data_IF_210000533294
#
_entry.id   IF_210000533294
#
_cell.length_a   1.000
_cell.length_b   1.000
_cell.length_c   1.000
_cell.angle_alpha   90.00
_cell.angle_beta   90.00
_cell.angle_gamma   90.00
#
_symmetry.space_group_name_H-M   'P 1'
#
loop_
_entity.id
_entity.type
_entity.pdbx_description
1 polymer ?
#
# COMPACT_ATOMS: atom_id res chain seq x y z
N UNK A 1 -0.77 3.60 -55.24
CA UNK A 1 -1.69 2.47 -54.64
C UNK A 1 -0.43 1.95 -53.02
N UNK A 2 0.36 1.68 -53.99
CA UNK A 2 1.70 1.30 -52.68
C UNK A 2 2.02 2.09 -51.69
N UNK A 3 2.10 3.49 -52.18
CA UNK A 3 2.72 4.90 -51.98
C UNK A 3 1.64 5.25 -50.40
N UNK A 4 0.64 5.05 -50.80
CA UNK A 4 -0.71 5.27 -49.98
C UNK A 4 -0.89 4.51 -48.73
N UNK A 5 -0.76 3.12 -49.37
CA UNK A 5 -0.42 1.96 -48.28
C UNK A 5 0.42 2.45 -47.33
N UNK A 6 1.73 2.54 -48.02
CA UNK A 6 2.49 3.25 -46.55
C UNK A 6 2.42 4.02 -45.53
N UNK A 7 1.50 5.03 -46.19
CA UNK A 7 1.55 6.42 -45.82
C UNK A 7 0.42 6.11 -44.69
N UNK A 8 -0.88 5.13 -44.66
CA UNK A 8 -1.65 4.39 -43.57
C UNK A 8 -0.82 3.74 -42.83
N UNK A 9 -0.08 3.10 -43.12
CA UNK A 9 0.59 2.01 -41.89
C UNK A 9 1.71 2.85 -41.34
N UNK A 10 2.19 3.94 -41.72
CA UNK A 10 2.71 4.62 -40.85
C UNK A 10 1.70 5.85 -40.00
N UNK A 11 1.15 6.11 -40.16
CA UNK A 11 0.08 7.41 -39.74
C UNK A 11 -0.69 5.86 -38.52
N UNK A 12 -1.37 4.87 -38.45
CA UNK A 12 -1.65 3.73 -37.79
C UNK A 12 -0.26 3.71 -36.46
N UNK A 13 0.95 3.34 -37.08
CA UNK A 13 1.88 3.08 -36.31
C UNK A 13 1.51 4.20 -35.17
N UNK A 14 1.92 5.46 -35.67
CA UNK A 14 2.49 6.47 -34.74
C UNK A 14 1.00 6.73 -33.88
N UNK A 15 -0.50 6.53 -34.03
CA UNK A 15 -1.49 6.77 -33.68
C UNK A 15 -1.39 5.42 -32.46
N UNK A 16 -0.85 4.41 -32.79
CA UNK A 16 -0.71 3.39 -31.51
C UNK A 16 0.85 3.67 -30.45
N UNK A 17 1.46 4.29 -31.02
CA UNK A 17 2.70 4.91 -29.80
C UNK A 17 2.31 6.08 -29.34
N UNK A 18 1.16 6.94 -29.73
CA UNK A 18 0.38 7.81 -28.67
C UNK A 18 -0.55 7.66 -27.59
N UNK A 19 -0.98 5.97 -27.72
CA UNK A 19 -1.51 5.53 -26.77
C UNK A 19 -0.67 5.54 -25.69
N UNK A 20 -0.99 6.58 -24.72
CA UNK A 20 -0.22 6.96 -23.42
C UNK A 20 -0.93 6.03 -22.11
N UNK A 21 -0.15 5.13 -21.60
CA UNK A 21 -0.57 4.19 -20.76
C UNK A 21 -1.19 4.98 -19.60
N UNK A 22 -2.46 4.62 -19.33
CA UNK A 22 -2.75 5.51 -17.80
C UNK A 22 -2.03 4.29 -16.96
N UNK A 23 -1.26 5.20 -16.43
CA UNK A 23 -0.31 4.55 -14.83
C UNK A 23 -2.01 4.32 -13.97
N UNK A 24 -1.65 3.75 -13.01
CA UNK A 24 -2.11 3.50 -11.80
C UNK A 24 -2.78 4.90 -10.78
N UNK A 25 -3.96 5.02 -10.84
CA UNK A 25 -4.93 6.11 -10.37
C UNK A 25 -4.83 6.13 -8.47
N UNK A 26 -4.16 6.52 -8.05
CA UNK A 26 -3.49 6.22 -6.59
C UNK A 26 -5.72 7.14 -5.64
N UNK A 27 -6.76 6.78 -5.18
CA UNK A 27 -7.47 7.52 -4.76
C UNK A 27 -7.38 7.37 -3.97
N UNK A 28 -6.98 8.36 -2.61
CA UNK A 28 -6.62 8.84 -1.31
C UNK A 28 -8.06 9.66 -0.68
N UNK A 29 -8.52 9.90 0.17
CA UNK A 29 -8.85 10.15 1.29
C UNK A 29 -9.03 11.99 0.65
N UNK A 30 -7.67 12.56 0.58
CA UNK A 30 -7.91 13.99 0.76
C UNK A 30 -6.81 14.19 -0.52
N UNK A 31 -7.28 15.00 -1.43
CA UNK A 31 -7.04 15.26 -2.65
C UNK A 31 -5.65 16.11 -2.76
N UNK A 32 -5.17 16.12 -3.49
CA UNK A 32 -3.68 17.05 -4.08
C UNK A 32 -2.39 16.71 -3.05
N UNK A 33 -2.27 15.23 -2.23
CA UNK A 33 -1.23 14.95 -1.71
C UNK A 33 -0.50 13.66 -2.28
N UNK A 34 0.63 13.47 -2.74
CA UNK A 34 0.87 12.19 -3.21
C UNK A 34 0.89 10.80 -1.99
N UNK A 35 0.67 9.83 -2.41
CA UNK A 35 1.43 8.69 -1.81
C UNK A 35 2.48 9.09 -0.99
N UNK A 36 3.29 8.20 -0.11
CA UNK A 36 4.77 7.95 0.14
C UNK A 36 5.38 7.33 -0.66
N UNK A 37 6.73 7.79 -1.05
CA UNK A 37 7.48 7.41 -2.14
C UNK A 37 7.84 4.97 -2.00
N UNK A 38 7.00 4.97 -1.12
CA UNK A 38 7.45 3.88 -0.77
C UNK A 38 6.42 2.55 -1.33
N UNK A 39 4.78 3.46 -1.78
CA UNK A 39 3.58 3.33 -1.62
C UNK A 39 3.36 3.06 -3.30
N UNK A 40 3.31 2.25 -3.70
CA UNK A 40 2.99 1.98 -5.32
C UNK A 40 2.14 0.94 -5.72
N UNK A 41 0.62 1.40 -5.79
CA UNK A 41 -0.29 0.19 -6.24
C UNK A 41 -0.62 -0.23 -7.40
N UNK A 42 -0.64 -1.73 -7.38
CA UNK A 42 -0.80 -2.07 -9.11
C UNK A 42 -2.45 -2.05 -10.13
N UNK A 43 -3.18 -1.25 -9.06
CA UNK A 43 -4.81 -0.74 -9.38
C UNK A 43 -5.22 -0.20 -8.24
N UNK A 44 -6.22 0.87 -8.47
CA UNK A 44 -6.75 1.56 -7.76
C UNK A 44 -7.67 1.27 -6.35
N UNK A 45 -6.92 0.91 -5.57
CA UNK A 45 -7.99 0.32 -4.31
C UNK A 45 -7.95 1.48 -3.09
N UNK A 46 -8.84 1.45 -2.66
CA UNK A 46 -9.50 2.21 -1.37
C UNK A 46 -8.57 1.61 -0.12
N UNK A 47 -7.76 1.88 0.30
CA UNK A 47 -7.19 1.46 1.52
C UNK A 47 -6.65 2.39 2.52
N UNK A 48 -7.18 2.55 3.95
CA UNK A 48 -7.07 3.45 4.90
C UNK A 48 -5.53 2.90 5.49
N UNK A 49 -5.21 1.38 5.75
CA UNK A 49 -4.09 0.76 6.49
C UNK A 49 -3.24 0.09 5.52
N UNK A 50 -1.82 0.34 5.42
CA UNK A 50 -0.74 -0.56 5.52
C UNK A 50 0.10 -1.02 6.71
N UNK A 51 0.26 -2.47 6.36
CA UNK A 51 0.81 -3.02 7.68
C UNK A 51 2.24 -3.68 7.36
N UNK A 52 3.51 -3.24 8.01
CA UNK A 52 4.64 -4.06 7.36
C UNK A 52 4.64 -5.03 8.94
N UNK A 53 4.58 -6.24 8.48
CA UNK A 53 4.61 -7.10 9.78
C UNK A 53 5.85 -7.13 10.58
N UNK A 54 7.14 -7.76 9.50
CA UNK A 54 8.89 -7.75 9.95
C UNK A 54 8.70 -6.57 10.99
N UNK A 55 8.14 -5.23 11.26
CA UNK A 55 8.56 -4.14 12.13
C UNK A 55 7.43 -3.80 12.41
N UNK A 56 6.21 -4.26 12.77
CA UNK A 56 4.98 -3.72 13.75
C UNK A 56 5.03 -2.01 13.27
N UNK A 57 4.85 -2.10 12.01
CA UNK A 57 4.63 -0.57 11.53
C UNK A 57 3.65 -0.70 11.08
N UNK A 58 2.41 0.19 11.24
CA UNK A 58 1.42 0.57 10.45
C UNK A 58 1.65 2.06 9.39
N UNK A 59 1.17 2.17 8.78
CA UNK A 59 0.85 3.64 7.81
C UNK A 59 -0.85 3.55 7.58
N UNK A 60 -0.98 5.54 8.06
CA UNK A 60 -2.69 5.48 8.08
C UNK A 60 -2.70 6.75 6.76
N UNK A 61 -2.80 6.16 5.59
CA UNK A 61 -2.89 7.22 4.31
C UNK A 61 -4.15 8.30 5.27
N UNK A 62 -5.05 8.31 6.07
CA UNK A 62 -6.40 9.10 6.35
C UNK A 62 -5.50 10.50 6.64
N UNK A 63 -4.47 10.06 7.90
CA UNK A 63 -3.79 11.06 8.74
C UNK A 63 -2.12 11.49 8.20
N UNK A 64 -1.72 10.22 7.57
CA UNK A 64 -0.51 10.44 6.62
C UNK A 64 0.53 10.74 7.60
N UNK A 65 0.07 9.28 8.71
CA UNK A 65 1.26 8.82 9.94
C UNK A 65 1.72 7.43 9.94
N UNK A 66 2.44 7.30 10.16
CA UNK A 66 3.36 6.00 10.55
C UNK A 66 2.48 5.74 12.36
N UNK A 67 2.08 4.37 12.70
CA UNK A 67 2.26 4.12 13.89
C UNK A 67 2.84 2.64 13.94
N UNK A 68 3.85 2.87 14.78
CA UNK A 68 4.86 1.64 15.27
C UNK A 68 4.99 1.63 17.05
N UNK A 69 5.27 0.24 17.12
CA UNK A 69 5.25 -0.37 18.37
C UNK A 69 6.66 0.02 18.89
N UNK A 70 6.51 0.55 20.21
CA UNK A 70 7.81 0.75 20.55
C UNK A 70 7.56 0.43 22.04
N UNK A 71 8.78 -0.14 22.59
CA UNK A 71 8.90 -0.33 24.61
C UNK A 71 7.26 -0.56 24.75
N UNK A 72 6.67 -2.10 24.16
CA UNK A 72 5.05 -1.94 24.89
C UNK A 72 4.08 -0.64 24.49
N UNK A 73 4.45 0.06 23.76
CA UNK A 73 3.63 1.10 23.48
C UNK A 73 3.27 1.68 22.08
N UNK A 74 2.23 1.58 21.54
CA UNK A 74 1.82 2.45 19.77
C UNK A 74 2.31 3.37 19.65
N UNK A 75 3.53 4.54 19.15
CA UNK A 75 3.69 5.39 19.35
C UNK A 75 3.12 5.92 17.72
N UNK A 76 2.51 7.39 17.09
CA UNK A 76 2.47 7.90 16.06
C UNK A 76 3.12 9.24 15.71
N UNK A 77 3.67 8.84 14.38
CA UNK A 77 4.51 9.83 14.48
C UNK A 77 4.58 10.26 12.78
N UNK A 78 4.82 11.35 11.99
CA UNK A 78 4.78 11.63 10.62
C UNK A 78 6.07 11.51 10.02
N UNK A 79 6.65 11.01 10.71
CA UNK A 79 7.97 10.29 10.08
C UNK A 79 8.44 9.35 11.14
N UNK A 80 9.29 7.89 10.44
CA UNK A 80 9.47 6.85 11.05
C UNK A 80 11.32 7.40 11.98
N UNK A 81 10.91 7.01 13.11
CA UNK A 81 12.32 7.14 13.76
C UNK A 81 13.64 6.79 13.45
N UNK A 82 14.65 7.38 13.14
CA UNK A 82 16.09 7.28 12.77
C UNK A 82 16.40 5.32 13.02
N UNK A 83 16.13 4.59 13.94
CA UNK A 83 16.27 3.47 14.11
C UNK A 83 15.27 2.51 12.72
N UNK A 84 14.22 3.01 11.98
CA UNK A 84 13.75 2.04 11.13
C UNK A 84 14.38 2.68 9.42
N UNK A 85 15.67 4.18 9.59
CA UNK A 85 16.16 4.30 8.30
C UNK A 85 16.88 3.18 7.76
N UNK A 86 17.53 2.42 7.87
CA UNK A 86 17.73 1.16 7.36
C UNK A 86 17.01 -0.13 6.67
N UNK A 87 15.43 0.44 7.14
CA UNK A 87 14.74 -0.56 6.18
C UNK A 87 14.17 0.41 4.64
N UNK A 88 13.76 -0.82 4.19
CA UNK A 88 13.45 -0.85 2.54
C UNK A 88 11.75 -0.93 2.53
N UNK A 89 11.25 -0.37 3.02
CA UNK A 89 9.55 -0.35 2.79
C UNK A 89 9.43 -0.79 1.56
N UNK A 90 9.62 0.18 0.01
CA UNK A 90 9.10 -0.68 -0.95
C UNK A 90 9.50 -1.96 -1.11
N UNK A 91 10.20 -2.69 -0.70
CA UNK A 91 10.67 -3.97 -0.66
C UNK A 91 10.30 -4.98 0.50
N UNK A 92 9.94 -4.67 1.72
CA UNK A 92 9.73 -4.98 2.75
C UNK A 92 8.00 -5.84 2.59
N UNK A 93 7.70 -7.03 3.13
CA UNK A 93 6.48 -7.59 3.39
C UNK A 93 5.55 -6.56 3.45
N UNK A 94 4.45 -6.52 2.90
CA UNK A 94 3.28 -5.20 3.43
C UNK A 94 2.08 -6.23 3.22
N UNK A 95 1.46 -5.99 3.92
CA UNK A 95 -0.31 -6.06 4.10
C UNK A 95 -1.56 -4.82 4.20
N UNK A 96 -1.98 -5.30 2.96
CA UNK A 96 -2.95 -4.05 3.06
C UNK A 96 -4.41 -4.52 4.04
N UNK A 97 -5.09 -3.76 4.64
CA UNK A 97 -5.95 -4.02 5.84
C UNK A 97 -7.37 -3.61 4.97
N UNK A 98 -8.01 -4.40 4.58
CA UNK A 98 -9.23 -4.01 3.71
C UNK A 98 -10.38 -4.34 5.28
N UNK A 99 -11.35 -3.41 5.11
CA UNK A 99 -12.54 -3.42 5.71
C UNK A 99 -12.34 -2.49 7.21
N UNK A 100 -11.37 -2.06 7.05
CA UNK A 100 -11.39 -1.40 8.60
C UNK A 100 -10.95 -0.08 8.01
N UNK A 101 -11.30 0.80 8.92
CA UNK A 101 -11.68 2.33 8.77
C UNK A 101 -12.05 3.10 10.06
N UNK A 102 -11.72 2.28 11.07
CA UNK A 102 -11.88 2.45 12.33
C UNK A 102 -10.10 3.49 13.14
N UNK A 103 -10.44 4.52 13.96
CA UNK A 103 -9.50 4.73 14.55
C UNK A 103 -8.45 4.26 15.30
N UNK A 104 -8.57 3.18 15.91
CA UNK A 104 -8.12 2.42 17.75
C UNK A 104 -7.19 1.25 16.50
N UNK A 105 -6.46 1.44 15.57
CA UNK A 105 -5.26 0.30 15.40
C UNK A 105 -4.76 -0.73 16.21
N UNK A 106 -4.68 -0.19 17.49
CA UNK A 106 -4.51 -1.43 18.57
C UNK A 106 -4.89 -1.99 19.01
N UNK A 107 -6.21 -1.82 18.71
CA UNK A 107 -7.53 -3.25 18.98
C UNK A 107 -7.38 -3.58 17.85
N UNK A 108 -7.16 -3.61 16.82
CA UNK A 108 -7.72 -4.22 15.02
C UNK A 108 -6.39 -5.32 15.00
N UNK A 109 -5.18 -4.74 15.74
CA UNK A 109 -3.73 -5.50 15.80
C UNK A 109 -3.99 -6.51 16.96
N UNK A 110 -4.54 -6.14 17.80
CA UNK A 110 -4.91 -7.03 19.12
C UNK A 110 -5.81 -8.35 18.83
N UNK A 111 -6.81 -7.96 18.35
CA UNK A 111 -7.71 -8.86 17.93
C UNK A 111 -7.34 -9.82 16.90
N UNK A 112 -6.66 -9.35 15.85
CA UNK A 112 -6.43 -10.00 15.51
C UNK A 112 -5.32 -10.97 15.41
N UNK A 113 -3.90 -10.64 16.16
CA UNK A 113 -3.16 -11.38 16.85
C UNK A 113 -3.43 -12.54 17.83
N UNK A 114 -4.78 -12.56 18.54
CA UNK A 114 -5.79 -13.11 19.01
C UNK A 114 -6.28 -14.59 18.39
N UNK A 115 -7.10 -13.94 17.18
CA UNK A 115 -7.56 -14.77 16.46
C UNK A 115 -6.38 -15.68 15.84
N UNK A 116 -5.58 -15.50 15.33
CA UNK A 116 -4.22 -16.12 14.79
C UNK A 116 -3.62 -17.32 15.76
N UNK A 117 -3.41 -16.79 17.18
CA UNK A 117 -3.27 -17.81 18.37
C UNK A 117 -4.52 -18.83 18.26
N UNK A 118 -5.68 -18.44 18.29
CA UNK A 118 -6.63 -19.38 18.30
C UNK A 118 -6.99 -20.25 17.46
N UNK A 119 -6.66 -20.18 16.06
CA UNK A 119 -6.75 -21.03 15.16
C UNK A 119 -5.57 -21.73 15.22
N UNK A 120 -4.32 -21.14 15.42
CA UNK A 120 -2.73 -21.95 15.32
C UNK A 120 -3.11 -23.43 16.85
N UNK A 121 -3.87 -23.00 18.00
CA UNK A 121 -4.44 -23.52 18.79
C UNK A 121 -5.31 -24.99 18.39
N UNK A 122 -6.23 -24.55 17.64
CA UNK A 122 -7.30 -25.49 17.09
C UNK A 122 -6.75 -26.49 16.23
N UNK A 123 -5.50 -26.06 15.60
CA UNK A 123 -5.08 -26.74 13.96
C UNK A 123 -3.85 -27.52 14.94
N UNK A 124 -3.63 -27.60 16.25
CA UNK A 124 -2.85 -28.57 17.13
C UNK A 124 -3.83 -29.58 17.79
N UNK A 125 -4.78 -29.47 17.73
CA UNK A 125 -5.64 -30.69 18.77
C UNK A 125 -5.96 -31.12 18.02
N UNK A 126 -6.46 -30.85 16.31
CA UNK A 126 -6.63 -32.06 15.48
C UNK A 126 -5.49 -32.84 15.07
#
# INVERSE_FOLDING_TARGET
MKKTVFLMLVMLFSFILSLESCGPVVVTSRIGTPPPPWFYPNRAEVVRYIYFPDHEIYYDFSIRNYLYFDNGIWITSNVLPARFNHINLRRSPQVRIHNYFGDDIKKYHNDNRSNLNRRSSVNRRN
#
